data_IF_774261178039
#
_entry.id   IF_774261178039
#
_cell.length_a   1.000
_cell.length_b   1.000
_cell.length_c   1.000
_cell.angle_alpha   90.00
_cell.angle_beta   90.00
_cell.angle_gamma   90.00
#
_symmetry.space_group_name_H-M   'P 1'
#
loop_
_entity.id
_entity.type
_entity.pdbx_description
1 polymer ?
#
# COMPACT_ATOMS: atom_id res chain seq x y z
N UNK A 1 -22.46 -2.36 -19.90
CA UNK A 1 -22.11 -2.47 -18.63
C UNK A 1 -21.55 -3.86 -17.62
N UNK A 2 -20.24 -4.11 -18.20
CA UNK A 2 -19.87 -4.93 -18.25
C UNK A 2 -19.39 -6.06 -18.07
N UNK A 3 -17.70 -6.11 -18.66
CA UNK A 3 -17.05 -6.80 -18.33
C UNK A 3 -15.71 -5.80 -16.30
N UNK A 4 -16.11 -4.82 -16.49
CA UNK A 4 -15.24 -4.23 -15.12
C UNK A 4 -16.11 -4.30 -13.20
N UNK A 5 -17.50 -5.05 -13.72
CA UNK A 5 -17.79 -4.78 -12.28
C UNK A 5 -17.75 -6.54 -11.72
N UNK A 6 -17.16 -7.12 -12.38
CA UNK A 6 -16.23 -8.62 -12.28
C UNK A 6 -15.27 -8.76 -11.84
N UNK A 7 -13.98 -7.58 -12.06
CA UNK A 7 -13.37 -7.36 -11.36
C UNK A 7 -12.78 -6.98 -10.38
N UNK A 8 -12.26 -7.82 -9.57
CA UNK A 8 -11.80 -8.04 -8.28
C UNK A 8 -10.49 -7.67 -7.66
N UNK A 9 -10.52 -6.63 -6.71
CA UNK A 9 -9.36 -7.06 -5.97
C UNK A 9 -9.31 -7.13 -4.23
N UNK A 10 -7.83 -6.92 -4.21
CA UNK A 10 -7.62 -7.07 -2.98
C UNK A 10 -7.33 -5.62 -1.89
N UNK A 11 -8.19 -5.14 -1.21
CA UNK A 11 -8.03 -3.93 -0.49
C UNK A 11 -8.39 -4.12 0.55
N UNK A 12 -6.99 -3.68 1.57
CA UNK A 12 -7.33 -3.18 3.00
C UNK A 12 -7.93 -2.06 3.74
N UNK A 13 -7.63 -1.18 2.58
CA UNK A 13 -8.16 0.11 3.33
C UNK A 13 -8.31 1.14 2.43
N UNK A 14 -9.87 2.03 2.85
CA UNK A 14 -9.73 3.26 1.77
C UNK A 14 -9.88 4.76 2.71
N UNK A 15 -8.66 5.13 2.74
CA UNK A 15 -8.19 6.41 3.42
C UNK A 15 -9.21 7.71 3.10
N UNK A 16 -10.29 8.40 3.87
CA UNK A 16 -10.61 9.40 2.94
C UNK A 16 -9.84 10.30 3.54
N UNK A 17 -10.21 11.92 3.25
CA UNK A 17 -9.48 12.82 3.58
C UNK A 17 -7.78 13.00 3.77
N UNK A 18 -7.27 12.21 3.17
CA UNK A 18 -5.69 12.61 2.76
C UNK A 18 -5.32 13.45 2.57
N UNK A 19 -4.34 14.21 2.92
CA UNK A 19 -3.32 15.64 2.36
C UNK A 19 -2.02 14.96 1.84
N UNK A 20 -1.94 14.12 2.54
CA UNK A 20 -0.13 13.64 2.16
C UNK A 20 0.02 12.88 0.67
N UNK A 21 -0.80 12.35 0.31
CA UNK A 21 -0.97 11.30 -1.02
C UNK A 21 -1.68 12.05 -1.93
N UNK A 22 -0.43 13.13 -2.40
CA UNK A 22 -0.46 13.93 -3.59
C UNK A 22 -1.58 15.32 -3.47
N UNK A 23 -1.68 15.95 -4.34
CA UNK A 23 -2.05 17.22 -4.58
C UNK A 23 -3.68 17.32 -4.13
N UNK A 24 -4.24 18.36 -3.20
CA UNK A 24 -5.27 19.08 -2.57
C UNK A 24 -6.05 17.57 -1.46
N UNK A 25 -7.02 17.66 -1.65
CA UNK A 25 -7.72 16.35 -0.38
C UNK A 25 -7.97 15.24 -1.47
N UNK A 26 -7.77 13.75 -0.78
CA UNK A 26 -7.73 12.57 -1.72
C UNK A 26 -7.81 11.32 -1.24
N UNK A 27 -9.02 10.52 -1.76
CA UNK A 27 -8.77 9.29 -1.12
C UNK A 27 -8.01 8.07 -1.61
N UNK A 28 -7.66 7.87 -0.44
CA UNK A 28 -6.37 7.06 -1.06
C UNK A 28 -6.83 5.35 -1.09
N UNK A 29 -6.88 4.69 -2.03
CA UNK A 29 -6.65 3.08 -1.89
C UNK A 29 -6.19 2.71 -1.70
N UNK A 30 -5.61 1.78 -0.69
CA UNK A 30 -4.61 0.62 0.03
C UNK A 30 -4.60 -0.18 -0.75
N UNK A 31 -4.04 -0.80 -1.35
CA UNK A 31 -4.25 -2.53 -2.09
C UNK A 31 -3.50 -3.46 -1.61
N UNK A 32 -2.83 -4.72 -1.41
CA UNK A 32 -2.26 -5.18 -1.22
C UNK A 32 -1.92 -6.48 -1.83
N UNK A 33 -0.33 -6.48 -1.09
CA UNK A 33 0.32 -6.88 -2.45
C UNK A 33 1.71 -6.30 -2.54
N UNK A 34 3.04 -6.44 -2.29
CA UNK A 34 4.27 -5.72 -2.25
C UNK A 34 5.51 -6.34 -2.48
N UNK A 35 6.22 -5.71 -3.56
CA UNK A 35 7.12 -6.98 -3.75
C UNK A 35 8.81 -6.75 -3.22
N UNK A 36 8.30 -5.73 -2.17
CA UNK A 36 9.48 -5.02 -1.22
C UNK A 36 9.34 -5.35 0.14
N UNK A 37 10.04 -5.81 0.95
CA UNK A 37 9.82 -6.31 2.18
C UNK A 37 10.79 -5.00 3.08
N UNK A 38 10.83 -3.59 2.64
CA UNK A 38 11.19 -2.57 3.65
C UNK A 38 11.20 -2.73 5.32
N UNK A 39 12.44 -3.09 6.11
CA UNK A 39 12.07 -3.14 6.99
C UNK A 39 11.22 -2.24 7.78
N UNK A 40 11.32 -1.30 7.40
CA UNK A 40 10.37 0.05 7.61
C UNK A 40 8.95 0.78 7.69
N UNK A 41 8.32 -1.05 7.00
CA UNK A 41 7.02 -0.52 6.29
C UNK A 41 6.12 -0.20 7.21
N UNK A 42 5.55 1.05 7.12
CA UNK A 42 4.32 1.58 7.37
C UNK A 42 2.95 0.88 7.54
N UNK A 43 2.99 0.21 6.34
CA UNK A 43 1.74 -0.86 5.89
C UNK A 43 2.01 -2.23 5.86
N UNK A 44 2.79 -3.40 6.65
CA UNK A 44 3.11 -4.25 6.74
C UNK A 44 1.75 -5.38 6.65
N UNK A 45 0.42 -4.76 6.83
CA UNK A 45 -1.09 -5.54 6.46
C UNK A 45 -0.92 -5.56 5.09
N UNK A 46 -0.42 -4.62 4.15
CA UNK A 46 -0.06 -4.84 2.73
C UNK A 46 1.01 -5.57 2.13
N UNK A 47 1.68 -6.24 2.56
CA UNK A 47 3.07 -6.96 1.97
C UNK A 47 2.34 -8.30 1.34
N UNK A 48 1.68 -8.84 2.04
CA UNK A 48 0.57 -9.99 1.80
C UNK A 48 -0.25 -9.93 0.94
N UNK A 49 -0.69 -10.62 -0.34
CA UNK A 49 -1.63 -10.57 -1.31
C UNK A 49 -2.68 -11.00 -0.66
N UNK A 50 -2.68 -11.94 0.06
CA UNK A 50 -3.68 -12.66 1.02
C UNK A 50 -4.00 -12.14 1.92
N UNK A 51 -5.96 -12.02 2.45
CA UNK A 51 -6.06 -11.42 3.38
C UNK A 51 -5.72 -12.50 5.10
N UNK A 52 -5.50 -11.28 5.42
CA UNK A 52 -4.90 -12.01 7.04
C UNK A 52 -6.40 -11.71 8.36
N UNK A 53 -6.00 -12.81 9.36
CA UNK A 53 -6.68 -12.28 10.55
C UNK A 53 -5.73 -11.67 11.54
N UNK A 54 -6.27 -10.57 12.08
CA UNK A 54 -5.70 -10.03 13.18
C UNK A 54 -6.85 -9.46 14.51
N UNK A 55 -5.71 -9.56 15.39
CA UNK A 55 -6.62 -9.45 16.98
C UNK A 55 -6.66 -7.94 17.40
N UNK A 56 -7.54 -7.48 18.05
CA UNK A 56 -7.27 -6.30 18.81
C UNK A 56 -7.14 -6.35 20.69
N UNK A 57 -6.32 -6.51 21.21
CA UNK A 57 -6.48 -7.22 22.52
C UNK A 57 -7.25 -5.82 23.60
N UNK A 58 -7.28 -4.88 23.19
CA UNK A 58 -7.76 -3.66 23.64
C UNK A 58 -9.42 -4.02 23.48
N UNK A 59 -9.85 -4.68 22.52
CA UNK A 59 -11.55 -4.78 22.43
C UNK A 59 -11.90 -6.12 22.78
N UNK A 60 -10.79 -6.80 23.41
CA UNK A 60 -11.24 -8.44 23.54
C UNK A 60 -11.85 -8.88 24.97
N UNK A 61 -13.12 -8.95 25.76
CA UNK A 61 -13.85 -9.47 26.20
C UNK A 61 -13.31 -10.80 26.82
N UNK A 62 -12.90 -11.70 26.15
CA UNK A 62 -12.36 -13.25 26.82
C UNK A 62 -13.08 -13.94 26.62
N UNK A 63 -14.70 -13.78 25.76
CA UNK A 63 -15.64 -14.85 25.57
C UNK A 63 -15.11 -16.01 24.48
N UNK A 64 -14.31 -16.03 24.28
CA UNK A 64 -13.37 -17.34 23.52
C UNK A 64 -14.56 -18.00 22.34
N UNK A 65 -15.20 -17.36 21.94
CA UNK A 65 -16.63 -17.70 21.04
C UNK A 65 -15.66 -18.21 19.62
N UNK A 66 -14.58 -17.26 19.55
CA UNK A 66 -13.99 -17.30 17.95
C UNK A 66 -13.13 -18.42 18.32
N UNK A 67 -12.42 -18.87 19.13
CA UNK A 67 -11.55 -20.43 19.74
C UNK A 67 -12.38 -21.18 19.24
N UNK A 68 -13.60 -21.56 19.43
CA UNK A 68 -14.90 -22.55 19.27
C UNK A 68 -15.07 -22.96 18.14
N UNK A 69 -15.52 -21.32 17.41
CA UNK A 69 -15.99 -21.59 16.08
C UNK A 69 -14.84 -21.58 14.98
N UNK A 70 -14.02 -22.01 15.59
CA UNK A 70 -12.65 -21.88 14.72
C UNK A 70 -12.63 -23.26 13.81
N UNK A 71 -13.03 -23.58 12.77
CA UNK A 71 -12.80 -24.57 12.06
C UNK A 71 -11.89 -25.33 11.26
N UNK A 72 -10.28 -24.46 11.87
CA UNK A 72 -9.09 -25.14 11.16
C UNK A 72 -8.35 -25.03 12.70
N UNK A 73 -8.96 -24.76 13.89
CA UNK A 73 -8.30 -24.86 15.25
C UNK A 73 -6.98 -24.02 15.23
N UNK A 74 -7.24 -22.75 13.99
CA UNK A 74 -6.20 -21.89 14.36
C UNK A 74 -5.36 -20.70 15.61
N UNK A 75 -6.44 -20.91 16.53
CA UNK A 75 -6.74 -19.94 17.80
C UNK A 75 -6.71 -20.48 18.67
N UNK A 76 -5.97 -19.80 19.55
CA UNK A 76 -5.48 -20.13 21.01
C UNK A 76 -5.29 -19.15 21.94
N UNK A 77 -5.73 -18.56 23.26
CA UNK A 77 -5.87 -18.52 24.34
C UNK A 77 -4.86 -18.60 25.19
N UNK A 78 -4.01 -17.79 24.94
CA UNK A 78 -2.65 -17.70 25.99
C UNK A 78 -2.44 -16.44 27.27
N UNK A 79 -1.60 -16.72 28.10
CA UNK A 79 -1.69 -15.37 29.13
C UNK A 79 -1.63 -14.01 28.50
N UNK A 80 -0.82 -13.69 26.89
CA UNK A 80 -0.72 -12.49 26.22
C UNK A 80 -1.98 -12.16 25.28
N UNK A 81 -3.23 -13.03 25.65
CA UNK A 81 -4.50 -13.31 24.74
C UNK A 81 -4.13 -14.33 23.62
N UNK A 82 -4.74 -13.58 22.57
CA UNK A 82 -5.43 -14.46 21.56
C UNK A 82 -3.98 -14.97 20.36
N UNK A 83 -3.69 -16.04 20.35
CA UNK A 83 -2.36 -16.35 19.62
C UNK A 83 -3.49 -16.59 18.44
N UNK A 84 -2.49 -16.63 16.64
CA UNK A 84 -3.30 -17.01 15.46
C UNK A 84 -2.24 -17.56 15.40
N UNK A 85 -2.26 -19.21 15.03
CA UNK A 85 -1.50 -19.85 13.93
C UNK A 85 -1.68 -19.57 12.37
N UNK A 86 -0.37 -18.89 11.80
CA UNK A 86 -0.97 -18.43 10.74
C UNK A 86 -0.68 -19.74 9.67
N UNK A 87 0.11 -21.04 10.13
CA UNK A 87 0.26 -21.70 9.32
C UNK A 87 -1.22 -22.62 9.10
N UNK A 88 -2.33 -22.54 9.79
CA UNK A 88 -3.37 -22.86 9.84
C UNK A 88 -4.59 -21.97 9.46
N UNK A 89 -4.36 -20.73 9.64
CA UNK A 89 -5.59 -19.66 9.46
C UNK A 89 -5.46 -19.31 7.92
N UNK A 90 -6.60 -19.97 7.76
CA UNK A 90 -7.14 -19.26 5.87
C UNK A 90 -7.41 -18.14 5.83
N UNK A 91 -7.96 -17.62 7.01
CA UNK A 91 -9.24 -15.98 6.83
C UNK A 91 -10.24 -15.77 6.79
N UNK A 92 -11.21 -17.55 7.15
CA UNK A 92 -12.08 -17.46 6.33
C UNK A 92 -13.13 -16.50 7.21
N UNK A 93 -12.86 -16.22 8.28
CA UNK A 93 -13.72 -15.04 9.30
C UNK A 93 -14.97 -15.72 9.81
N UNK A 94 -15.13 -17.02 10.24
CA UNK A 94 -15.82 -17.49 11.31
C UNK A 94 -15.58 -17.14 12.52
N UNK A 95 -14.61 -16.64 13.03
CA UNK A 95 -14.20 -16.03 14.42
C UNK A 95 -14.66 -14.89 14.50
N UNK A 96 -14.64 -14.35 13.16
CA UNK A 96 -14.99 -12.36 13.28
C UNK A 96 -16.10 -12.28 13.74
N UNK A 97 -17.18 -13.31 13.00
CA UNK A 97 -18.48 -13.10 12.89
C UNK A 97 -18.73 -14.08 14.39
N UNK A 98 -18.27 -14.93 15.09
CA UNK A 98 -18.32 -15.10 16.50
C UNK A 98 -18.08 -14.27 17.74
N UNK A 99 -17.44 -13.08 17.43
CA UNK A 99 -16.88 -12.67 18.20
C UNK A 99 -18.09 -10.75 18.27
N UNK A 100 -18.59 -11.03 19.37
CA UNK A 100 -19.32 -10.21 20.24
C UNK A 100 -18.62 -8.63 20.01
N UNK A 101 -17.63 -8.78 20.83
CA UNK A 101 -16.60 -7.32 20.68
C UNK A 101 -16.10 -6.93 19.50
N UNK A 102 -16.06 -7.30 18.30
CA UNK A 102 -15.09 -7.39 17.07
C UNK A 102 -13.92 -7.00 17.66
N UNK A 103 -13.39 -7.66 18.20
CA UNK A 103 -11.80 -7.74 18.59
C UNK A 103 -10.96 -8.39 17.64
N UNK A 104 -11.52 -9.27 16.67
CA UNK A 104 -10.69 -9.53 15.35
C UNK A 104 -11.31 -9.28 14.43
N UNK A 105 -10.66 -8.86 13.22
CA UNK A 105 -11.01 -8.57 12.22
C UNK A 105 -10.06 -9.20 10.72
N UNK A 106 -10.81 -9.08 9.95
CA UNK A 106 -9.93 -10.02 8.76
C UNK A 106 -9.30 -8.41 7.79
N UNK A 107 -8.02 -8.23 7.59
CA UNK A 107 -7.44 -7.07 6.65
C UNK A 107 -7.37 -7.37 5.33
N UNK A 108 -7.94 -7.06 4.21
CA UNK A 108 -8.14 -7.54 3.17
C UNK A 108 -9.45 -8.08 2.81
N UNK A 109 -9.95 -7.18 1.85
CA UNK A 109 -10.82 -7.27 1.57
C UNK A 109 -11.44 -7.69 0.11
N UNK A 110 -11.62 -8.80 -0.65
CA UNK A 110 -12.11 -8.75 -2.16
C UNK A 110 -13.38 -8.10 -2.56
N UNK A 111 -12.65 -6.80 -3.12
CA UNK A 111 -13.71 -5.50 -3.51
C UNK A 111 -14.06 -5.71 -5.29
N UNK A 112 -14.64 -5.21 -5.64
CA UNK A 112 -15.47 -5.16 -7.12
C UNK A 112 -14.76 -3.82 -7.82
N UNK A 113 -14.46 -3.13 -8.86
CA UNK A 113 -14.20 -1.64 -9.11
C UNK A 113 -15.39 -0.66 -8.75
N UNK A 114 -16.35 -1.28 -8.99
CA UNK A 114 -17.98 -0.88 -8.59
C UNK A 114 -18.29 -0.44 -7.20
N UNK A 115 -17.55 -1.58 -6.01
CA UNK A 115 -17.44 -0.92 -4.67
C UNK A 115 -16.83 0.04 -4.35
N UNK A 116 -15.32 -0.13 -5.17
CA UNK A 116 -14.49 1.04 -4.61
C UNK A 116 -14.73 2.37 -5.35
N UNK A 117 -15.19 2.03 -6.39
CA UNK A 117 -16.00 2.99 -7.43
C UNK A 117 -16.67 4.19 -6.34
N UNK A 118 -17.86 3.42 -6.15
CA UNK A 118 -18.68 4.03 -5.28
C UNK A 118 -18.62 4.51 -3.74
N UNK A 119 -17.60 4.10 -3.29
CA UNK A 119 -17.08 4.08 -1.74
C UNK A 119 -16.32 5.79 -2.02
N UNK A 120 -15.23 5.83 -3.46
CA UNK A 120 -14.57 7.24 -3.43
C UNK A 120 -15.15 7.99 -3.95
N UNK A 121 -16.14 7.92 -4.91
CA UNK A 121 -16.99 9.10 -5.25
C UNK A 121 -17.87 9.66 -4.18
N UNK A 122 -17.85 9.12 -3.19
CA UNK A 122 -18.56 10.24 -2.25
C UNK A 122 -17.79 11.23 -1.75
N UNK A 123 -16.46 11.53 -2.04
CA UNK A 123 -15.88 12.30 -2.10
C UNK A 123 -15.89 13.70 -2.99
N UNK A 124 -16.06 13.15 -3.97
CA UNK A 124 -16.53 14.22 -5.52
C UNK A 124 -16.11 15.60 -4.80
N UNK A 125 -17.27 16.17 -4.16
CA UNK A 125 -16.78 17.75 -3.39
C UNK A 125 -15.41 18.07 -3.21
N UNK A 126 -14.71 17.46 -2.60
CA UNK A 126 -13.81 17.61 -1.86
C UNK A 126 -12.42 18.14 -3.18
N UNK A 127 -12.62 16.66 -3.79
CA UNK A 127 -11.48 16.62 -5.16
C UNK A 127 -11.93 17.68 -5.97
N UNK A 128 -13.31 18.48 -6.22
CA UNK A 128 -13.34 19.33 -7.24
C UNK A 128 -12.86 20.44 -6.49
N UNK A 129 -13.49 20.92 -4.76
CA UNK A 129 -12.99 22.19 -4.40
C UNK A 129 -11.42 22.08 -4.53
N UNK A 130 -10.51 21.31 -3.61
CA UNK A 130 -9.60 20.91 -3.32
C UNK A 130 -8.24 21.15 -4.69
N UNK A 131 -9.14 20.36 -6.23
CA UNK A 131 -7.48 20.15 -7.23
C UNK A 131 -7.45 18.79 -6.48
N UNK A 132 -7.74 17.88 -5.61
CA UNK A 132 -7.42 16.46 -5.28
C UNK A 132 -8.13 15.46 -6.14
N UNK A 133 -8.13 14.53 -5.71
CA UNK A 133 -8.25 13.10 -6.35
C UNK A 133 -8.60 11.86 -5.94
N UNK A 134 -8.10 10.63 -6.38
CA UNK A 134 -8.11 9.42 -5.67
C UNK A 134 -6.45 9.31 -5.64
N UNK A 135 -5.86 8.49 -4.90
CA UNK A 135 -4.69 7.43 -5.02
C UNK A 135 -4.76 6.42 -4.90
N UNK A 136 -3.97 5.48 -5.80
CA UNK A 136 -3.65 3.94 -5.64
C UNK A 136 -2.75 3.74 -4.83
N UNK A 137 -2.23 3.06 -3.82
CA UNK A 137 -1.27 3.28 -2.68
C UNK A 137 -1.35 1.63 -2.50
N UNK A 138 -0.88 1.46 -1.10
CA UNK A 138 -1.34 0.27 -0.39
C UNK A 138 0.63 -0.36 0.15
N UNK A 139 0.71 -1.38 -0.76
CA UNK A 139 1.69 -2.35 -1.13
C UNK A 139 2.17 -1.84 -2.30
N UNK A 140 1.87 -2.36 -3.65
CA UNK A 140 2.03 -2.06 -4.64
C UNK A 140 0.44 -2.44 -5.89
N UNK A 141 0.65 -1.45 -6.20
CA UNK A 141 -1.10 -1.48 -7.02
C UNK A 141 -0.35 -2.17 -8.37
N UNK A 142 0.60 -2.35 -8.75
CA UNK A 142 1.10 -2.89 -9.87
C UNK A 142 0.64 -4.50 -9.40
N UNK A 143 1.20 -4.98 -8.75
CA UNK A 143 0.79 -6.42 -7.91
C UNK A 143 -0.65 -7.05 -8.38
N UNK A 144 -1.57 -5.93 -8.92
CA UNK A 144 -3.11 -5.99 -9.55
C UNK A 144 -3.30 -5.36 -10.21
N UNK A 145 -2.61 -5.48 -11.77
CA UNK A 145 -2.75 -4.40 -12.24
C UNK A 145 -3.92 -4.82 -13.58
N UNK A 146 -5.00 -5.23 -13.31
CA UNK A 146 -6.22 -5.77 -14.07
C UNK A 146 -6.97 -5.14 -13.50
N UNK A 147 -7.46 -4.58 -11.64
CA UNK A 147 -7.94 -4.14 -10.91
C UNK A 147 -7.52 -2.75 -10.58
N UNK A 148 -6.31 -2.19 -10.56
CA UNK A 148 -5.83 -1.05 -10.92
C UNK A 148 -5.73 -0.12 -11.98
N UNK A 149 -5.84 -0.76 -12.78
CA UNK A 149 -6.31 -0.38 -14.37
C UNK A 149 -7.69 -0.19 -14.61
N UNK A 150 -8.38 -0.94 -14.68
CA UNK A 150 -10.14 -0.69 -14.30
C UNK A 150 -10.32 0.14 -13.91
N UNK A 151 -10.16 0.35 -11.89
CA UNK A 151 -10.83 1.73 -11.28
C UNK A 151 -10.28 2.94 -11.78
N UNK A 152 -8.72 3.27 -12.06
CA UNK A 152 -8.29 4.24 -13.09
C UNK A 152 -9.11 4.57 -14.43
N UNK A 153 -9.30 3.62 -14.84
CA UNK A 153 -10.02 3.89 -16.11
C UNK A 153 -11.85 4.17 -15.63
N UNK A 154 -12.39 4.04 -14.42
CA UNK A 154 -13.48 4.35 -14.25
C UNK A 154 -13.22 6.09 -13.56
N UNK A 155 -12.59 6.14 -12.74
CA UNK A 155 -11.90 7.63 -12.13
C UNK A 155 -11.98 8.41 -13.04
N UNK A 156 -11.29 8.45 -14.18
CA UNK A 156 -10.74 9.31 -15.52
C UNK A 156 -12.31 9.54 -16.45
N UNK A 157 -12.94 8.34 -16.16
CA UNK A 157 -14.45 8.75 -16.77
C UNK A 157 -14.95 9.73 -16.31
N UNK A 158 -15.02 9.49 -14.97
CA UNK A 158 -15.74 10.70 -14.03
C UNK A 158 -14.62 11.64 -13.90
N UNK A 159 -14.14 12.27 -14.96
CA UNK A 159 -12.90 13.11 -14.44
C UNK A 159 -12.29 13.89 -13.24
N UNK A 160 -12.05 12.57 -12.45
CA UNK A 160 -11.36 11.98 -11.15
C UNK A 160 -9.46 12.63 -11.38
N UNK A 161 -8.96 13.47 -10.77
CA UNK A 161 -7.77 13.42 -11.26
C UNK A 161 -7.22 12.13 -10.12
N UNK A 162 -6.36 11.11 -10.98
CA UNK A 162 -5.55 10.06 -10.58
C UNK A 162 -4.17 9.56 -10.27
N UNK A 163 -3.69 9.77 -8.92
CA UNK A 163 -2.10 9.35 -8.77
C UNK A 163 -1.81 7.81 -8.60
N UNK A 164 -0.61 7.56 -8.90
CA UNK A 164 -0.66 6.29 -8.88
C UNK A 164 0.66 6.77 -7.69
N UNK A 165 0.97 5.78 -6.65
CA UNK A 165 2.09 5.74 -5.42
C UNK A 165 2.33 4.45 -6.03
N UNK A 166 3.98 3.97 -6.02
CA UNK A 166 4.52 3.03 -6.64
C UNK A 166 5.64 2.94 -6.09
N UNK A 167 6.78 1.87 -5.37
CA UNK A 167 8.19 2.00 -5.37
C UNK A 167 8.81 1.75 -6.64
N UNK A 168 7.93 1.26 -8.16
CA UNK A 168 8.91 1.24 -9.48
C UNK A 168 9.08 0.30 -9.57
N UNK A 169 9.54 -0.93 -8.65
CA UNK A 169 9.72 -2.34 -8.15
C UNK A 169 9.72 -3.59 -9.05
N UNK A 170 8.31 -2.99 -9.96
CA UNK A 170 7.70 -4.25 -11.06
C UNK A 170 8.25 -4.06 -12.58
N UNK A 171 8.22 -5.18 -13.18
CA UNK A 171 8.53 -5.08 -14.82
C UNK A 171 7.91 -4.07 -15.56
N UNK A 172 8.48 -3.14 -16.10
CA UNK A 172 7.52 -2.49 -17.24
C UNK A 172 6.38 -2.66 -17.61
N UNK A 173 6.10 -3.70 -18.10
CA UNK A 173 5.17 -4.05 -19.05
C UNK A 173 3.87 -4.95 -18.03
N UNK A 174 3.97 -4.51 -16.63
CA UNK A 174 2.93 -4.31 -15.76
C UNK A 174 2.60 -3.17 -15.05
N UNK A 175 3.80 -1.86 -15.18
CA UNK A 175 3.68 -0.68 -14.71
C UNK A 175 3.09 0.06 -15.45
N UNK A 176 3.56 -0.26 -16.82
CA UNK A 176 3.29 0.47 -18.07
C UNK A 176 1.95 1.07 -17.83
N UNK A 177 1.03 0.43 -18.25
CA UNK A 177 -0.54 0.77 -18.30
C UNK A 177 -1.15 1.57 -17.27
N UNK A 178 -0.35 1.07 -15.72
CA UNK A 178 -0.99 2.14 -14.56
C UNK A 178 -0.47 3.62 -14.94
N UNK A 179 0.63 3.64 -15.32
CA UNK A 179 1.53 4.56 -15.48
C UNK A 179 1.08 6.02 -16.50
N UNK A 180 0.50 4.95 -17.70
CA UNK A 180 -0.34 5.81 -18.50
C UNK A 180 -2.00 6.47 -17.94
N UNK A 181 -2.54 5.54 -17.48
CA UNK A 181 -3.53 5.80 -16.48
C UNK A 181 -3.26 7.17 -15.79
N UNK A 182 -2.76 7.34 -15.68
CA UNK A 182 -2.53 8.03 -14.28
C UNK A 182 -2.06 9.68 -14.69
N UNK A 183 -2.46 10.22 -14.04
CA UNK A 183 -2.26 12.00 -13.94
C UNK A 183 -0.98 12.39 -13.10
N UNK A 184 -0.48 11.79 -11.69
CA UNK A 184 0.11 12.27 -11.47
C UNK A 184 1.18 10.69 -10.93
N UNK A 185 2.43 10.82 -10.97
CA UNK A 185 3.11 9.55 -10.08
C UNK A 185 3.86 9.87 -8.84
N UNK A 186 3.43 9.36 -7.90
CA UNK A 186 4.41 9.54 -6.19
C UNK A 186 5.24 7.89 -6.66
N UNK A 187 6.74 8.58 -6.96
CA UNK A 187 7.38 7.45 -6.87
C UNK A 187 8.50 7.63 -5.92
N UNK A 188 8.61 6.11 -5.32
CA UNK A 188 9.70 6.28 -3.93
C UNK A 188 11.19 5.92 -4.44
N UNK A 189 12.26 6.34 -4.87
CA UNK A 189 13.51 5.82 -4.54
C UNK A 189 14.04 6.20 -2.94
N UNK A 190 14.13 4.78 -2.53
CA UNK A 190 14.67 4.39 -0.83
C UNK A 190 16.43 4.58 -0.98
N UNK A 191 16.82 4.19 -2.13
CA UNK A 191 18.57 3.78 -1.46
C UNK A 191 19.31 3.32 -3.28
N UNK A 192 20.36 4.22 -3.13
CA UNK A 192 21.11 3.93 -4.70
C UNK A 192 21.74 3.59 -4.61
N UNK A 193 22.05 2.23 -3.62
CA UNK A 193 23.16 1.12 -3.16
C UNK A 193 22.50 -0.22 -3.82
N UNK A 194 23.00 -0.43 -4.78
CA UNK A 194 22.46 -1.81 -5.90
C UNK A 194 22.47 -2.97 -4.63
N UNK A 195 23.52 -3.45 -4.29
CA UNK A 195 23.40 -4.66 -3.26
C UNK A 195 22.81 -4.32 -1.81
N UNK A 196 22.70 -3.09 -1.34
CA UNK A 196 22.13 -3.05 -0.49
C UNK A 196 20.79 -3.05 -0.90
N UNK A 197 19.98 -2.47 -1.79
CA UNK A 197 19.03 -2.55 -2.57
C UNK A 197 18.21 -3.56 -2.11
N UNK A 198 19.21 -4.48 -3.36
CA UNK A 198 18.85 -5.67 -3.40
C UNK A 198 18.37 -6.62 -1.69
N UNK A 199 19.03 -6.31 -1.32
CA UNK A 199 19.62 -7.20 -0.10
C UNK A 199 18.33 -7.22 1.18
N UNK A 200 17.90 -5.69 0.95
CA UNK A 200 17.13 -4.87 2.09
C UNK A 200 15.74 -4.82 1.84
N UNK A 201 15.36 -4.93 0.48
CA UNK A 201 14.03 -4.47 -0.23
C UNK A 201 13.71 -6.00 -0.73
N UNK A 202 14.46 -6.34 -1.73
CA UNK A 202 14.17 -7.86 -2.15
C UNK A 202 14.11 -6.93 -3.54
N UNK A 203 14.83 -6.37 -4.42
CA UNK A 203 14.04 -5.67 -5.49
C UNK A 203 15.54 -5.15 -6.10
N UNK A 204 15.59 -5.67 -7.28
CA UNK A 204 16.76 -4.82 -8.41
C UNK A 204 16.93 -3.13 -8.25
N UNK A 205 17.71 -2.36 -7.64
CA UNK A 205 18.00 -1.08 -8.19
C UNK A 205 17.58 -0.63 -9.53
N UNK A 206 18.36 -1.22 -10.19
CA UNK A 206 18.13 -1.40 -11.94
C UNK A 206 16.69 -1.33 -12.08
N UNK A 207 16.38 -2.37 -11.85
CA UNK A 207 14.74 -2.06 -12.00
C UNK A 207 13.64 -0.61 -11.96
N UNK A 208 14.38 0.15 -10.85
CA UNK A 208 13.44 0.88 -10.09
C UNK A 208 13.74 2.49 -11.50
N UNK A 209 14.90 2.31 -11.41
CA UNK A 209 16.13 3.34 -11.86
C UNK A 209 15.37 3.66 -13.56
N UNK A 210 15.43 2.44 -14.01
CA UNK A 210 14.97 2.13 -15.37
C UNK A 210 13.56 2.45 -15.50
N UNK A 211 12.86 2.15 -14.71
CA UNK A 211 10.74 2.26 -14.95
C UNK A 211 10.78 3.68 -14.82
N UNK A 212 11.66 4.74 -13.56
CA UNK A 212 11.69 5.72 -13.38
C UNK A 212 12.17 6.77 -14.62
N UNK A 213 13.20 6.20 -15.19
CA UNK A 213 13.78 6.41 -16.66
C UNK A 213 12.68 6.70 -17.53
N UNK A 214 12.17 5.55 -17.78
CA UNK A 214 10.71 5.65 -18.30
C UNK A 214 9.67 6.31 -18.41
N UNK A 215 9.20 6.65 -16.78
CA UNK A 215 8.46 7.47 -16.80
C UNK A 215 8.40 8.77 -16.71
N UNK A 216 9.84 9.14 -16.64
CA UNK A 216 9.97 10.94 -17.24
C UNK A 216 9.72 11.19 -18.44
N UNK A 217 10.45 9.97 -19.29
CA UNK A 217 10.24 10.13 -21.17
C UNK A 217 9.06 10.47 -21.35
N UNK A 218 7.71 9.54 -20.81
CA UNK A 218 6.39 9.70 -21.54
C UNK A 218 5.90 10.84 -20.77
N UNK A 219 6.67 11.88 -19.85
CA UNK A 219 6.40 13.01 -19.51
C UNK A 219 5.30 12.81 -18.70
N UNK A 220 4.83 12.36 -17.70
CA UNK A 220 4.60 12.30 -16.51
C UNK A 220 4.59 13.00 -15.94
N UNK A 221 3.33 13.93 -15.04
CA UNK A 221 4.10 14.47 -13.68
C UNK A 221 4.75 13.21 -12.77
N UNK A 222 5.42 14.17 -11.70
CA UNK A 222 6.34 13.37 -10.89
C UNK A 222 6.53 14.04 -9.50
N UNK A 223 6.17 13.41 -8.67
CA UNK A 223 6.66 13.69 -7.27
C UNK A 223 7.45 12.61 -6.93
N UNK A 224 8.48 12.74 -6.55
CA UNK A 224 10.12 11.82 -5.93
C UNK A 224 9.81 11.66 -4.29
N UNK A 225 9.74 10.80 -3.33
CA UNK A 225 9.81 10.74 -2.10
C UNK A 225 10.99 9.25 -1.83
N UNK A 226 11.43 10.10 -1.24
CA UNK A 226 12.69 9.24 -0.06
C UNK A 226 12.35 9.76 1.36
N UNK A 227 11.69 8.14 2.17
CA UNK A 227 11.46 7.86 3.21
C UNK A 227 13.27 8.21 3.75
N UNK A 228 13.66 8.59 5.13
CA UNK A 228 14.72 8.99 5.73
C UNK A 228 14.81 8.15 6.65
N UNK A 229 15.51 6.56 6.77
CA UNK A 229 15.22 5.78 7.44
C UNK A 229 16.74 5.84 8.88
N UNK A 230 16.80 5.67 9.81
CA UNK A 230 18.12 5.86 10.27
C UNK A 230 18.50 4.41 10.35
N UNK A 231 19.94 4.57 9.72
CA UNK A 231 20.82 3.37 9.26
C UNK A 231 20.90 2.77 8.08
N UNK A 232 19.50 3.04 7.19
CA UNK A 232 19.42 2.35 6.13
C UNK A 232 19.23 3.21 5.01
N UNK A 233 19.00 4.52 5.42
CA UNK A 233 18.27 5.15 4.23
C UNK A 233 19.11 6.82 4.18
N UNK A 234 19.58 7.11 5.06
CA UNK A 234 19.89 8.30 6.47
C UNK A 234 20.48 9.16 5.71
N UNK A 235 21.88 8.38 5.22
CA UNK A 235 22.97 9.11 4.83
C UNK A 235 22.90 10.11 3.93
N UNK A 236 23.62 11.07 3.78
CA UNK A 236 24.12 12.20 2.99
C UNK A 236 24.39 11.88 1.42
N UNK A 237 25.34 10.58 1.29
CA UNK A 237 25.92 10.37 0.52
C UNK A 237 24.48 9.88 -0.66
N UNK A 238 23.66 8.58 0.05
CA UNK A 238 22.35 8.28 -0.60
C UNK A 238 21.53 9.63 -1.28
N UNK A 239 21.27 10.08 -0.31
CA UNK A 239 20.37 11.73 -0.37
C UNK A 239 20.88 12.21 -1.80
N UNK A 240 22.04 12.74 -1.79
CA UNK A 240 22.56 13.52 -2.71
C UNK A 240 23.03 12.57 -3.71
N UNK A 241 22.96 11.14 -3.98
CA UNK A 241 22.76 10.27 -5.17
C UNK A 241 21.47 10.29 -5.77
N UNK A 242 20.59 10.08 -4.69
CA UNK A 242 18.81 10.68 -5.40
C UNK A 242 19.10 11.51 -5.79
N UNK A 243 19.22 13.07 -5.59
CA UNK A 243 19.09 13.73 -5.96
C UNK A 243 19.88 14.58 -7.13
N UNK A 244 20.81 13.38 -7.21
CA UNK A 244 21.83 14.01 -8.45
C UNK A 244 21.01 12.75 -9.59
N UNK A 245 20.43 11.46 -9.72
CA UNK A 245 19.57 11.06 -10.19
C UNK A 245 18.59 11.58 -10.87
N UNK A 246 17.63 12.09 -9.81
CA UNK A 246 16.52 13.42 -9.72
C UNK A 246 16.88 14.36 -11.01
N UNK A 247 18.08 15.08 -10.64
CA UNK A 247 18.37 16.54 -11.67
C UNK A 247 18.37 15.56 -13.25
N UNK A 248 19.14 14.30 -13.19
CA UNK A 248 19.79 13.90 -14.13
C UNK A 248 19.32 13.80 -15.22
N UNK A 249 18.06 12.85 -14.96
CA UNK A 249 17.40 11.42 -15.61
C UNK A 249 15.61 11.80 -14.69
N UNK A 250 15.10 12.79 -14.20
CA UNK A 250 14.01 13.05 -14.22
C UNK A 250 13.17 14.54 -14.54
N UNK A 251 13.78 15.29 -15.33
CA UNK A 251 13.23 16.44 -15.56
C UNK A 251 11.71 17.24 -15.57
N UNK A 252 10.50 16.32 -14.98
CA UNK A 252 9.41 16.42 -15.25
C UNK A 252 9.52 15.62 -13.76
N UNK A 253 10.24 16.17 -12.93
CA UNK A 253 9.70 15.98 -11.37
C UNK A 253 9.70 17.59 -10.56
N UNK A 254 8.16 17.34 -10.09
CA UNK A 254 7.97 18.92 -9.54
C UNK A 254 7.89 18.79 -7.97
N UNK A 255 7.95 18.07 -7.55
CA UNK A 255 8.22 18.24 -6.19
C UNK A 255 9.16 16.79 -5.76
N UNK A 256 9.91 16.97 -4.46
CA UNK A 256 10.60 16.24 -3.86
C UNK A 256 10.96 16.34 -2.42
N UNK A 257 10.60 14.62 -1.81
CA UNK A 257 10.27 14.71 -0.47
C UNK A 257 10.75 13.98 0.45
N UNK A 258 11.44 14.41 1.31
CA UNK A 258 11.98 13.54 1.98
C UNK A 258 11.41 13.53 3.38
N UNK A 259 10.66 12.19 3.68
CA UNK A 259 9.70 11.71 4.69
C UNK A 259 10.50 11.15 6.07
N UNK A 260 10.10 11.50 7.14
CA UNK A 260 10.71 11.49 8.26
C UNK A 260 10.33 10.59 8.66
N UNK A 261 11.48 9.78 9.43
CA UNK A 261 11.05 8.29 10.16
C UNK A 261 9.97 8.40 11.16
N UNK A 262 9.06 7.62 11.45
CA UNK A 262 8.09 7.66 12.87
C UNK A 262 8.19 6.20 13.39
N UNK A 263 8.10 5.86 14.31
CA UNK A 263 7.83 4.57 15.25
C UNK A 263 6.52 4.51 15.42
N UNK A 264 5.76 4.21 14.98
CA UNK A 264 4.42 4.28 15.14
C UNK A 264 3.76 2.84 15.08
N UNK A 265 4.64 1.89 13.91
CA UNK A 265 3.96 0.73 13.40
C UNK A 265 4.26 -0.55 14.57
N UNK A 266 4.92 -0.51 15.45
CA UNK A 266 4.57 -1.47 16.30
C UNK A 266 3.48 -2.38 16.25
N UNK A 267 2.90 -1.55 16.66
CA UNK A 267 1.36 -2.58 16.93
C UNK A 267 0.86 -2.77 15.43
N UNK A 268 1.14 -2.53 14.75
CA UNK A 268 0.72 -3.74 13.34
C UNK A 268 1.31 -4.35 12.76
N UNK A 269 2.28 -4.84 14.08
CA UNK A 269 3.15 -5.80 13.51
C UNK A 269 2.88 -6.59 14.30
N UNK A 270 2.89 -6.18 15.79
CA UNK A 270 2.29 -7.77 16.74
C UNK A 270 0.78 -8.31 16.42
N UNK A 271 0.16 -7.58 15.80
CA UNK A 271 -0.77 -7.75 15.18
C UNK A 271 -0.84 -8.95 14.04
N UNK A 272 -0.13 -8.98 13.21
CA UNK A 272 0.25 -9.61 12.09
C UNK A 272 1.18 -10.87 12.93
N UNK A 273 1.73 -10.79 14.23
CA UNK A 273 2.20 -12.07 14.80
C UNK A 273 4.15 -11.83 13.93
N UNK A 274 4.30 -10.32 13.81
CA UNK A 274 5.58 -10.14 13.32
C UNK A 274 6.75 -8.92 14.36
N UNK A 275 7.75 -9.23 14.25
CA UNK A 275 8.61 -8.50 15.23
C UNK A 275 8.35 -7.38 14.66
N UNK A 276 8.50 -6.16 15.54
CA UNK A 276 8.94 -4.28 14.63
C UNK A 276 10.90 -4.22 14.82
N UNK A 277 11.46 -4.33 13.75
CA UNK A 277 12.93 -4.59 14.30
C UNK A 277 13.60 -2.95 14.00
N UNK A 278 12.60 -1.80 14.70
CA UNK A 278 13.31 -0.21 14.34
C UNK A 278 12.59 0.33 15.06
N UNK A 279 13.50 -0.50 16.34
CA UNK A 279 13.03 0.15 17.90
C UNK A 279 14.02 1.44 18.26
#
# INVERSE_FOLDING_TARGET
>A
MTAAAEIRGMVFNIQRNSTEDGPGIRTTVFMKGCPMHCPWCHNPESIKLSPELVWYSIRCIGVQACIKDCPKDALTLTQDGIVIDRSRCDACGQCVAACPANALEILGKRMTVDEVSAAVLRDRIFYEKSGGGITLSGGEPSLQPGFAAALMQVMRREGIHVALDTCGGTKWTVLEPLVELADLILLDLKMMDEDKHLRVLGVSLDTVLNNARVIARKGKNLWVRTPVIPGYTDSEDNIRRIARFIKNHLPNTTRYDLLAFNNTCSAKYRRLGQVWSME
#
